data_IF_987968439610
#
_entry.id   IF_987968439610
#
_cell.length_a   1.000
_cell.length_b   1.000
_cell.length_c   1.000
_cell.angle_alpha   90.00
_cell.angle_beta   90.00
_cell.angle_gamma   90.00
#
_symmetry.space_group_name_H-M   'P 1'
#
loop_
_entity.id
_entity.type
_entity.pdbx_description
1 polymer ?
#
# COMPACT_ATOMS: atom_id res chain seq x y z
N UNK A 1 2.06 6.80 24.98
CA UNK A 1 1.96 5.56 25.78
C UNK A 1 3.40 4.76 25.38
N UNK A 2 3.47 3.82 26.00
CA UNK A 2 4.55 3.40 26.36
C UNK A 2 4.97 2.28 25.22
N UNK A 3 5.37 2.77 24.22
CA UNK A 3 5.73 1.57 22.87
C UNK A 3 5.93 0.45 23.29
N UNK A 4 5.04 -0.45 23.20
CA UNK A 4 5.22 -2.14 23.55
C UNK A 4 5.90 -2.94 22.02
N UNK A 5 6.77 -3.44 22.38
CA UNK A 5 7.39 -4.06 21.55
C UNK A 5 6.57 -5.47 20.92
N UNK A 6 6.67 -6.02 19.71
CA UNK A 6 5.63 -7.28 19.43
C UNK A 6 7.04 -7.93 18.99
N UNK A 7 7.19 -9.29 18.93
CA UNK A 7 7.51 -10.17 17.67
C UNK A 7 6.75 -10.88 16.71
N UNK A 8 6.97 -10.58 15.72
CA UNK A 8 6.68 -11.19 14.53
C UNK A 8 7.07 -12.45 14.51
N UNK A 9 6.05 -13.55 14.37
CA UNK A 9 6.50 -15.26 14.45
C UNK A 9 6.82 -15.51 13.23
N UNK A 10 5.72 -15.06 12.38
CA UNK A 10 6.28 -15.43 10.43
C UNK A 10 6.11 -13.76 9.80
N UNK A 11 7.37 -13.61 8.91
CA UNK A 11 7.12 -12.59 8.69
C UNK A 11 6.14 -12.27 7.23
N UNK A 12 6.42 -13.56 6.46
CA UNK A 12 5.36 -13.78 5.51
C UNK A 12 4.18 -13.62 4.95
N UNK A 13 3.31 -14.49 6.32
CA UNK A 13 1.91 -14.27 6.79
C UNK A 13 1.57 -13.08 7.22
N UNK A 14 2.69 -12.30 8.66
CA UNK A 14 2.01 -10.72 8.77
C UNK A 14 1.97 -9.98 7.53
N UNK A 15 3.46 -10.13 6.37
CA UNK A 15 3.24 -9.17 5.48
C UNK A 15 1.59 -9.37 4.70
N UNK A 16 1.45 -10.45 4.36
CA UNK A 16 0.24 -10.67 3.48
C UNK A 16 -0.81 -10.22 4.28
N UNK A 17 -1.22 -10.39 5.40
CA UNK A 17 -2.27 -10.04 6.79
C UNK A 17 -2.12 -8.40 5.91
N UNK A 18 -1.13 -7.67 5.70
CA UNK A 18 -1.03 -6.32 6.49
C UNK A 18 -1.35 -6.15 4.97
N UNK A 19 -1.23 -6.58 3.72
CA UNK A 19 -1.30 -6.34 2.76
C UNK A 19 -2.76 -6.62 2.85
N UNK A 20 -3.40 -7.66 2.59
CA UNK A 20 -4.77 -8.07 2.87
C UNK A 20 -5.83 -7.04 3.40
N UNK A 21 -5.02 -6.74 4.33
CA UNK A 21 -5.89 -5.08 5.47
C UNK A 21 -5.90 -4.10 4.33
N UNK A 22 -4.98 -3.29 4.30
CA UNK A 22 -5.00 -2.15 3.18
C UNK A 22 -5.99 -2.43 2.08
N UNK A 23 -5.99 -3.66 1.23
CA UNK A 23 -6.84 -4.05 0.03
C UNK A 23 -8.09 -3.68 0.35
N UNK A 24 -8.68 -4.47 1.66
CA UNK A 24 -9.72 -4.82 1.58
C UNK A 24 -10.65 -4.09 2.15
N UNK A 25 -10.03 -2.88 3.14
CA UNK A 25 -10.26 -1.57 3.24
C UNK A 25 -10.56 -0.30 2.69
N UNK A 26 -9.71 -0.90 1.48
CA UNK A 26 -9.35 0.79 0.36
C UNK A 26 -11.00 0.85 -0.10
N UNK A 27 -11.24 2.21 0.36
CA UNK A 27 -12.88 2.82 -0.44
C UNK A 27 -13.64 2.31 0.68
N UNK A 28 -13.34 1.61 1.48
CA UNK A 28 -14.69 1.25 2.13
C UNK A 28 -14.93 2.42 3.53
N UNK A 29 -15.83 3.29 3.31
CA UNK A 29 -15.97 4.39 4.58
C UNK A 29 -17.10 4.07 5.34
N UNK A 30 -17.77 3.01 5.45
CA UNK A 30 -18.69 2.66 6.12
C UNK A 30 -19.13 1.02 6.22
N UNK A 31 -17.81 0.58 6.99
CA UNK A 31 -18.28 -1.10 7.73
C UNK A 31 -17.67 -1.49 9.09
N UNK A 32 -19.13 -1.86 9.97
CA UNK A 32 -18.41 -2.17 11.15
C UNK A 32 -16.87 -2.47 11.15
N UNK A 33 -16.49 -2.41 12.06
CA UNK A 33 -15.02 -2.95 12.59
C UNK A 33 -15.06 -4.37 13.23
N UNK A 34 -14.97 -5.38 12.28
CA UNK A 34 -14.67 -6.71 13.02
C UNK A 34 -13.44 -6.51 13.71
N UNK A 35 -13.01 -6.76 14.97
CA UNK A 35 -12.09 -7.47 15.56
C UNK A 35 -11.22 -8.30 15.36
N UNK A 36 -11.81 -9.21 14.84
CA UNK A 36 -11.38 -10.61 14.19
C UNK A 36 -10.91 -10.21 12.47
N UNK A 37 -9.16 -10.22 12.37
CA UNK A 37 -8.42 -10.12 11.33
C UNK A 37 -8.27 -11.03 10.80
N UNK A 38 -8.55 -12.51 11.01
CA UNK A 38 -8.02 -13.63 10.68
C UNK A 38 -9.33 -13.90 9.14
N UNK A 39 -10.42 -13.24 9.68
CA UNK A 39 -11.96 -13.36 8.86
C UNK A 39 -11.32 -12.09 7.65
N UNK A 40 -10.41 -11.06 7.90
CA UNK A 40 -10.22 -10.41 6.71
C UNK A 40 -9.32 -11.28 5.80
N UNK A 41 -8.48 -12.06 5.73
CA UNK A 41 -7.93 -13.07 4.79
C UNK A 41 -8.67 -13.84 4.59
N UNK A 42 -9.51 -14.51 4.78
CA UNK A 42 -10.55 -15.37 4.55
C UNK A 42 -11.81 -15.39 3.12
N UNK A 43 -11.99 -13.59 3.46
CA UNK A 43 -12.97 -13.07 3.05
C UNK A 43 -12.31 -12.98 1.21
N UNK A 44 -11.37 -12.73 1.18
CA UNK A 44 -10.85 -12.28 -0.41
C UNK A 44 -11.62 -13.35 -1.30
N UNK A 45 -12.14 -12.75 -2.13
CA UNK A 45 -12.19 -13.73 -3.53
C UNK A 45 -10.78 -14.20 -4.28
N UNK A 46 -11.03 -15.46 -4.85
CA UNK A 46 -10.04 -15.36 -6.12
C UNK A 46 -9.46 -14.34 -7.27
N UNK A 47 -10.61 -13.36 -7.22
CA UNK A 47 -10.74 -12.14 -8.26
C UNK A 47 -9.91 -11.13 -7.24
N UNK A 48 -10.47 -10.68 -6.50
CA UNK A 48 -10.14 -9.81 -5.40
C UNK A 48 -8.49 -9.76 -4.83
N UNK A 49 -7.87 -11.44 -4.99
CA UNK A 49 -6.58 -11.40 -4.56
C UNK A 49 -5.75 -11.18 -6.05
N UNK A 50 -6.62 -11.37 -7.63
CA UNK A 50 -5.58 -11.05 -8.71
C UNK A 50 -5.76 -9.67 -8.59
N UNK A 51 -6.53 -9.07 -8.25
CA UNK A 51 -6.32 -7.23 -8.19
C UNK A 51 -5.71 -6.88 -7.05
N UNK A 52 -5.55 -7.71 -6.11
CA UNK A 52 -4.76 -7.02 -4.99
C UNK A 52 -3.37 -7.10 -5.78
N UNK A 53 -2.48 -8.44 -6.16
CA UNK A 53 -1.68 -8.28 -6.91
C UNK A 53 -1.34 -7.72 -7.88
N UNK A 54 -2.27 -6.74 -8.90
CA UNK A 54 -1.69 -5.83 -9.60
C UNK A 54 -1.92 -4.45 -9.02
N UNK A 55 -2.56 -4.06 -7.85
CA UNK A 55 -2.13 -2.86 -7.25
C UNK A 55 -1.45 -2.95 -6.03
N UNK A 56 -0.72 -3.58 -5.47
CA UNK A 56 -0.39 -3.68 -4.30
C UNK A 56 0.62 -5.07 -4.36
N UNK A 57 1.65 -5.59 -5.21
CA UNK A 57 2.28 -6.64 -5.17
C UNK A 57 3.07 -7.05 -3.77
N UNK A 58 2.98 -8.40 -3.80
CA UNK A 58 3.68 -9.04 -2.51
C UNK A 58 5.41 -8.52 -2.35
N UNK A 59 5.59 -8.42 -3.72
CA UNK A 59 7.26 -7.84 -3.40
C UNK A 59 7.66 -6.78 -2.93
N UNK A 60 6.92 -5.50 -3.28
CA UNK A 60 6.25 -4.51 -3.21
C UNK A 60 6.71 -4.26 -1.26
N UNK A 61 5.39 -4.84 -1.19
CA UNK A 61 5.18 -5.07 0.21
C UNK A 61 6.58 -5.31 1.13
N UNK A 62 6.96 -6.31 0.37
CA UNK A 62 8.22 -7.23 1.20
C UNK A 62 9.71 -5.79 1.09
N UNK A 63 9.60 -5.07 0.32
CA UNK A 63 10.81 -4.32 0.29
C UNK A 63 10.15 -3.58 1.10
N UNK A 64 8.94 -2.46 1.33
CA UNK A 64 8.46 -1.12 2.50
C UNK A 64 8.42 -2.14 3.82
N UNK A 65 8.04 -3.26 3.83
CA UNK A 65 7.79 -3.98 5.59
C UNK A 65 9.28 -4.15 5.99
N UNK A 66 10.44 -4.32 5.17
CA UNK A 66 11.75 -4.35 5.58
C UNK A 66 12.25 -3.20 5.88
N UNK A 67 11.54 -1.76 5.00
CA UNK A 67 12.27 -0.71 5.66
C UNK A 67 11.61 0.00 7.24
N UNK A 68 10.45 -0.34 7.60
CA UNK A 68 9.82 0.18 8.59
C UNK A 68 10.26 -1.31 9.59
N UNK A 69 10.48 -2.94 9.65
CA UNK A 69 10.23 -3.83 10.70
C UNK A 69 11.75 -3.72 11.21
N UNK A 70 11.75 -3.81 12.40
CA UNK A 70 12.98 -4.01 12.97
C UNK A 70 13.50 -5.38 13.47
N UNK A 71 14.94 -5.36 12.84
CA UNK A 71 15.44 -6.91 12.07
C UNK A 71 16.77 -6.87 13.26
N UNK A 72 16.63 -8.43 14.35
CA UNK A 72 17.52 -8.20 14.86
C UNK A 72 18.16 -9.94 14.62
N UNK A 73 19.90 -10.14 14.55
CA UNK A 73 20.34 -11.02 13.72
C UNK A 73 20.96 -11.04 15.25
N UNK A 74 20.91 -12.91 15.74
CA UNK A 74 21.81 -13.06 16.58
C UNK A 74 23.19 -13.83 16.47
N UNK A 75 24.10 -12.99 16.63
CA UNK A 75 25.55 -13.61 16.12
C UNK A 75 25.81 -15.09 16.23
N UNK A 76 25.67 -15.41 17.45
CA UNK A 76 25.99 -16.50 17.67
C UNK A 76 24.97 -18.19 16.80
N UNK A 77 23.76 -17.86 17.20
CA UNK A 77 22.54 -18.63 16.59
C UNK A 77 22.32 -18.41 14.99
N UNK A 78 22.55 -16.76 14.05
CA UNK A 78 22.16 -16.44 13.08
C UNK A 78 20.69 -16.49 13.34
N UNK A 79 19.66 -16.62 13.70
CA UNK A 79 18.49 -16.90 14.05
C UNK A 79 18.33 -15.15 14.20
N UNK A 80 17.52 -14.93 13.18
CA UNK A 80 16.54 -13.65 12.19
C UNK A 80 15.30 -13.71 13.58
N UNK A 81 15.30 -12.11 13.88
CA UNK A 81 13.82 -11.81 14.67
C UNK A 81 13.65 -10.47 13.93
N UNK A 82 12.13 -10.73 13.85
CA UNK A 82 11.47 -9.01 13.24
C UNK A 82 10.38 -8.51 14.97
N UNK A 83 10.45 -7.30 14.82
CA UNK A 83 10.26 -6.83 15.77
C UNK A 83 9.17 -5.46 15.61
N UNK A 84 8.33 -5.41 15.84
CA UNK A 84 7.19 -3.93 15.60
C UNK A 84 6.77 -3.60 16.83
N UNK A 85 6.35 -2.18 16.95
CA UNK A 85 5.33 -1.71 17.41
C UNK A 85 4.06 -1.04 16.89
N UNK A 86 3.02 -0.59 17.32
CA UNK A 86 1.68 -0.12 17.05
C UNK A 86 2.38 1.14 15.85
N UNK A 87 2.90 2.23 16.34
CA UNK A 87 3.31 3.21 15.46
C UNK A 87 4.18 2.93 14.30
N UNK A 88 5.25 1.55 14.08
CA UNK A 88 5.72 1.14 12.72
C UNK A 88 4.73 0.56 12.32
N UNK A 89 3.73 -0.44 13.20
CA UNK A 89 2.51 -1.03 11.92
C UNK A 89 2.02 -0.21 11.61
N UNK A 90 1.14 0.87 11.88
CA UNK A 90 0.55 2.31 11.23
C UNK A 90 1.66 2.86 10.23
N UNK A 91 2.21 3.07 10.01
CA UNK A 91 3.47 3.80 9.36
C UNK A 91 3.44 2.91 8.05
N UNK A 92 3.80 1.33 8.59
CA UNK A 92 4.24 0.41 7.29
C UNK A 92 2.54 0.44 6.47
N UNK A 93 1.72 0.29 7.28
CA UNK A 93 -0.08 0.06 6.11
C UNK A 93 -0.49 1.58 6.02
N UNK A 94 -0.03 2.57 6.23
CA UNK A 94 -0.24 4.15 5.42
C UNK A 94 0.96 3.77 4.35
N UNK A 95 2.20 3.60 4.37
CA UNK A 95 3.30 3.75 3.12
C UNK A 95 2.39 2.41 2.31
N UNK A 96 1.81 1.35 2.30
CA UNK A 96 1.36 -0.02 1.65
C UNK A 96 0.11 0.57 0.76
N UNK A 97 -0.57 1.48 1.31
CA UNK A 97 -1.81 2.14 1.16
C UNK A 97 -1.32 3.55 -0.09
N UNK A 98 -0.63 4.54 0.46
CA UNK A 98 0.12 4.90 -0.22
C UNK A 98 0.48 4.23 -1.93
N UNK A 99 1.41 3.26 -1.89
CA UNK A 99 2.42 2.61 -2.53
C UNK A 99 0.96 1.78 -3.36
N UNK A 100 -0.16 1.30 -3.18
CA UNK A 100 -1.13 0.71 -3.92
C UNK A 100 -2.06 2.03 -4.74
N UNK A 101 -2.02 3.18 -4.26
CA UNK A 101 -2.57 4.58 -4.36
C UNK A 101 -2.00 4.89 -5.27
N UNK A 102 -0.42 5.11 -5.90
CA UNK A 102 0.06 5.37 -6.75
C UNK A 102 0.23 4.18 -8.08
N UNK A 103 -0.15 3.06 -7.72
CA UNK A 103 -0.13 2.28 -8.45
C UNK A 103 -1.86 2.19 -9.08
N UNK A 104 -2.56 2.59 -8.64
CA UNK A 104 -4.12 2.79 -9.35
C UNK A 104 -3.83 4.03 -10.05
N UNK A 105 -2.98 5.45 -9.85
CA UNK A 105 -3.63 6.33 -10.35
C UNK A 105 -2.13 6.14 -11.56
N UNK A 106 -1.01 5.71 -11.45
CA UNK A 106 -0.15 5.31 -12.87
C UNK A 106 -0.70 4.63 -13.53
N UNK A 107 -1.54 3.36 -12.96
CA UNK A 107 -2.68 2.75 -14.62
C UNK A 107 -3.42 3.41 -15.02
N UNK A 108 -4.35 4.15 -14.42
CA UNK A 108 -4.97 5.08 -14.51
C UNK A 108 -4.86 6.11 -15.78
N UNK A 109 -3.48 7.06 -15.41
CA UNK A 109 -2.67 7.70 -16.18
C UNK A 109 -2.60 6.95 -17.73
N UNK A 110 -1.65 5.83 -17.67
CA UNK A 110 -1.13 5.07 -18.94
C UNK A 110 -2.46 4.35 -19.19
N UNK A 111 -3.52 4.31 -18.97
CA UNK A 111 -4.77 3.64 -19.86
C UNK A 111 -5.13 5.50 -20.47
N UNK A 112 -5.05 6.10 -20.12
CA UNK A 112 -5.48 7.37 -20.67
C UNK A 112 -6.78 7.57 -20.23
N UNK A 113 -7.84 7.48 -19.40
CA UNK A 113 -8.42 7.57 -18.06
C UNK A 113 -8.23 9.07 -17.43
N UNK A 114 -6.76 9.21 -16.80
CA UNK A 114 -6.10 10.20 -16.34
C UNK A 114 -5.22 10.97 -17.02
N UNK A 115 -4.76 12.42 -16.88
CA UNK A 115 -3.77 12.76 -17.24
C UNK A 115 -3.56 13.68 -15.87
N UNK A 116 -2.11 13.86 -15.79
CA UNK A 116 -1.00 14.10 -14.92
C UNK A 116 -0.09 15.63 -15.64
N UNK A 117 -0.02 16.73 -14.34
CA UNK A 117 1.07 17.51 -14.19
C UNK A 117 1.65 17.32 -12.97
N UNK A 118 2.72 18.05 -12.98
CA UNK A 118 3.48 18.54 -11.79
C UNK A 118 3.29 20.44 -11.15
N UNK A 119 2.45 20.46 -10.23
CA UNK A 119 1.95 22.18 -9.89
C UNK A 119 3.23 22.48 -8.57
N UNK A 120 3.93 23.77 -9.54
CA UNK A 120 4.87 23.83 -8.39
C UNK A 120 4.33 24.96 -7.48
N UNK A 121 3.04 25.08 -7.57
CA UNK A 121 2.16 25.84 -6.60
C UNK A 121 1.91 25.26 -5.24
N UNK A 122 1.26 24.17 -5.75
CA UNK A 122 1.24 22.83 -4.76
C UNK A 122 2.58 22.04 -4.11
N UNK A 123 3.26 22.32 -5.18
CA UNK A 123 4.58 21.68 -5.04
C UNK A 123 4.03 19.87 -4.90
N UNK A 124 3.37 19.46 -5.80
CA UNK A 124 2.51 17.66 -5.96
C UNK A 124 2.08 17.88 -7.42
N UNK A 125 1.61 16.37 -7.71
CA UNK A 125 0.98 16.14 -8.75
C UNK A 125 -0.03 16.49 -8.36
N UNK A 126 -1.02 17.38 -9.88
CA UNK A 126 -2.46 17.18 -9.89
C UNK A 126 -3.12 16.16 -10.90
N UNK A 127 -4.15 15.46 -10.69
CA UNK A 127 -4.55 14.43 -11.89
C UNK A 127 -6.00 15.29 -12.07
N UNK A 128 -6.64 15.07 -13.36
CA UNK A 128 -7.83 14.95 -13.83
C UNK A 128 -8.49 13.94 -15.17
N UNK A 129 -9.66 14.53 -15.48
CA UNK A 129 -9.81 13.09 -16.37
C UNK A 129 -9.75 13.68 -17.20
N UNK A 130 -9.22 12.62 -18.51
CA UNK A 130 -9.39 12.92 -19.84
C UNK A 130 -10.52 13.21 -20.51
N UNK A 131 -10.81 14.80 -20.64
CA UNK A 131 -12.28 14.79 -21.75
C UNK A 131 -11.97 14.33 -23.21
N UNK A 132 -12.75 13.17 -23.19
CA UNK A 132 -12.13 12.65 -25.01
C UNK A 132 -13.39 13.92 -25.92
N UNK A 133 -13.80 14.87 -26.02
CA UNK A 133 -14.28 15.51 -26.60
C UNK A 133 -13.51 16.95 -26.71
N UNK A 134 -12.49 17.36 -25.90
CA UNK A 134 -11.81 18.58 -26.14
C UNK A 134 -10.72 18.19 -27.16
N UNK A 135 -10.51 19.01 -28.73
CA UNK A 135 -8.95 18.97 -29.34
C UNK A 135 -8.28 19.19 -28.39
N UNK A 136 -7.49 19.25 -28.02
CA UNK A 136 -6.02 19.17 -27.30
C UNK A 136 -4.92 19.89 -27.95
N UNK A 137 -5.07 20.81 -28.44
CA UNK A 137 -3.66 21.96 -29.19
C UNK A 137 -2.66 21.77 -27.52
N UNK A 138 -1.47 20.95 -28.10
CA UNK A 138 -0.37 20.88 -27.46
C UNK A 138 0.32 22.08 -27.22
N UNK A 139 0.53 22.35 -25.35
CA UNK A 139 1.26 23.48 -25.23
C UNK A 139 2.38 23.08 -26.02
N UNK A 140 3.19 24.72 -26.28
CA UNK A 140 4.18 24.92 -26.98
C UNK A 140 4.86 25.49 -25.52
N UNK A 141 6.01 24.64 -25.67
CA UNK A 141 7.48 25.01 -24.87
C UNK A 141 7.92 25.42 -25.34
N UNK A 142 8.53 27.07 -24.98
CA UNK A 142 9.15 27.92 -25.78
C UNK A 142 10.60 27.39 -25.59
#
# INVERSE_FOLDING_TARGET
MKNRWYVIKDLNEFIEYARSLVFKYFGETNQEQTDDLSMVICSLSNDDKLEMDRVISREECDIIAKQHIKTKINNKTKRVKHYITDTILQEMLESFNDRMVSNILNKLVNDGHLESAFDEKSNDFIFWVVDKNENKESPETD
#
